data_IF_869767680510
#
_entry.id   IF_869767680510
#
_cell.length_a   1.000
_cell.length_b   1.000
_cell.length_c   1.000
_cell.angle_alpha   90.00
_cell.angle_beta   90.00
_cell.angle_gamma   90.00
#
_symmetry.space_group_name_H-M   'P 1'
#
loop_
_entity.id
_entity.type
_entity.pdbx_description
1 polymer ?
#
# COMPACT_ATOMS: atom_id res chain seq x y z
N UNK A 1 -5.76 -9.51 28.27
CA UNK A 1 -4.97 -8.39 27.47
C UNK A 1 -4.74 -8.10 26.23
N UNK A 2 -4.77 -9.38 25.55
CA UNK A 2 -4.10 -8.86 24.02
C UNK A 2 -6.03 -8.80 23.83
N UNK A 3 -6.62 -9.22 24.01
CA UNK A 3 -8.52 -8.71 23.52
C UNK A 3 -8.45 -7.75 23.86
N UNK A 4 -7.53 -6.91 24.88
CA UNK A 4 -7.94 -5.27 24.90
C UNK A 4 -7.65 -4.05 23.95
N UNK A 5 -6.33 -4.55 23.76
CA UNK A 5 -5.03 -3.94 22.56
C UNK A 5 -6.23 -3.90 21.18
N UNK A 6 -6.90 -4.56 20.65
CA UNK A 6 -7.40 -4.78 19.06
C UNK A 6 -8.54 -4.20 19.32
N UNK A 7 -9.53 -3.96 20.01
CA UNK A 7 -10.59 -3.78 20.35
C UNK A 7 -10.38 -1.78 20.14
N UNK A 8 -9.60 -1.26 20.44
CA UNK A 8 -9.39 0.04 20.85
C UNK A 8 -8.75 0.69 19.87
N UNK A 9 -7.66 -0.14 19.22
CA UNK A 9 -7.12 0.48 18.33
C UNK A 9 -7.34 1.08 17.04
N UNK A 10 -9.15 0.46 16.31
CA UNK A 10 -9.83 1.05 15.06
C UNK A 10 -10.86 2.18 15.13
N UNK A 11 -11.08 3.12 16.69
CA UNK A 11 -12.12 4.19 16.87
C UNK A 11 -12.24 4.87 17.04
N UNK A 12 -11.22 5.99 17.54
CA UNK A 12 -11.34 7.37 18.15
C UNK A 12 -10.12 8.56 18.23
N UNK A 13 -8.95 7.98 17.57
CA UNK A 13 -7.91 8.63 17.23
C UNK A 13 -7.15 9.46 18.17
N UNK A 14 -7.66 9.31 19.68
CA UNK A 14 -7.31 9.23 20.51
C UNK A 14 -6.20 8.57 21.27
N UNK A 15 -5.91 7.37 20.54
CA UNK A 15 -5.26 6.28 22.03
C UNK A 15 -3.98 5.26 20.81
N UNK A 16 -3.50 6.67 20.21
CA UNK A 16 -2.38 6.28 19.77
C UNK A 16 -0.87 6.72 20.67
N UNK A 17 -1.20 7.55 22.19
CA UNK A 17 0.00 7.91 22.52
C UNK A 17 -0.33 7.62 24.00
N UNK A 18 0.73 7.08 24.56
CA UNK A 18 0.87 6.46 26.11
C UNK A 18 0.00 7.40 26.67
N UNK A 19 0.41 8.74 26.27
CA UNK A 19 -0.25 9.81 27.44
C UNK A 19 -1.84 9.42 27.89
N UNK A 20 -2.44 9.62 26.59
CA UNK A 20 -3.77 9.35 26.35
C UNK A 20 -4.52 7.88 27.16
N UNK A 21 -3.93 7.10 26.75
CA UNK A 21 -3.66 5.67 27.35
C UNK A 21 -4.32 5.51 28.69
N UNK A 22 -3.02 6.09 29.48
CA UNK A 22 -2.58 6.55 31.18
C UNK A 22 -3.88 7.40 31.32
N UNK A 23 -4.45 8.64 30.83
CA UNK A 23 -5.11 9.12 31.49
C UNK A 23 -6.70 8.66 31.54
N UNK A 24 -7.03 7.52 30.26
CA UNK A 24 -8.16 6.88 30.29
C UNK A 24 -7.92 5.84 31.01
N UNK A 25 -7.46 5.33 31.66
CA UNK A 25 -6.78 3.97 32.40
C UNK A 25 -7.05 4.79 33.76
N UNK A 26 -6.52 5.75 34.11
CA UNK A 26 -6.76 6.19 35.48
C UNK A 26 -8.23 6.47 36.02
N UNK A 27 -9.03 7.12 34.54
CA UNK A 27 -10.32 7.43 34.82
C UNK A 27 -11.44 6.78 35.00
N UNK A 28 -11.10 5.93 34.59
CA UNK A 28 -12.06 4.14 34.09
C UNK A 28 -11.66 3.06 35.50
N UNK A 29 -10.32 3.01 36.22
CA UNK A 29 -9.97 2.10 36.90
C UNK A 29 -9.72 2.61 38.23
N UNK A 30 -9.50 3.77 38.56
CA UNK A 30 -8.85 5.12 39.58
C UNK A 30 -7.96 4.69 39.84
N UNK A 31 -7.13 3.77 39.32
CA UNK A 31 -5.69 3.18 39.77
C UNK A 31 -4.83 3.66 38.41
N UNK A 32 -3.48 3.97 38.59
CA UNK A 32 -1.83 4.22 37.79
C UNK A 32 -1.84 3.27 37.20
N UNK A 33 -1.02 2.99 35.98
CA UNK A 33 -0.13 1.63 36.11
C UNK A 33 1.18 1.66 36.43
N UNK A 34 1.74 0.78 36.70
CA UNK A 34 3.06 0.62 37.43
C UNK A 34 3.78 0.84 36.38
N UNK A 35 5.22 1.28 36.71
CA UNK A 35 6.42 1.80 35.44
C UNK A 35 6.68 0.71 34.39
N UNK A 36 6.51 -0.96 34.99
CA UNK A 36 6.78 -1.83 33.90
C UNK A 36 5.42 -2.34 33.00
N UNK A 37 4.15 -1.94 33.70
CA UNK A 37 3.03 -2.05 32.74
C UNK A 37 2.84 -1.04 31.44
N UNK A 38 3.80 0.88 31.79
CA UNK A 38 3.67 1.34 30.81
C UNK A 38 4.81 1.43 29.98
N UNK A 39 5.68 0.34 30.69
CA UNK A 39 6.91 0.05 30.27
C UNK A 39 6.81 -1.15 28.95
N UNK A 40 6.02 -2.06 29.16
CA UNK A 40 5.19 -3.19 28.39
C UNK A 40 4.39 -2.51 27.29
N UNK A 41 3.61 -2.08 27.52
CA UNK A 41 2.77 -1.50 26.96
C UNK A 41 4.01 -0.08 25.55
N UNK A 42 4.46 0.68 26.48
CA UNK A 42 5.33 1.35 25.01
C UNK A 42 6.24 0.70 23.82
N UNK A 43 6.64 -0.98 24.49
CA UNK A 43 7.33 -1.55 23.99
C UNK A 43 6.18 -2.33 22.85
N UNK A 44 5.06 -2.92 22.98
CA UNK A 44 4.38 -3.46 22.00
C UNK A 44 3.79 -2.59 21.33
N UNK A 45 3.74 -1.00 21.30
CA UNK A 45 2.80 0.43 20.68
C UNK A 45 4.37 0.61 19.66
N UNK A 46 5.57 0.35 19.73
CA UNK A 46 6.83 0.48 19.12
C UNK A 46 6.52 -0.68 17.86
N UNK A 47 6.57 -2.03 18.69
CA UNK A 47 5.89 -3.12 17.62
C UNK A 47 5.05 -3.21 16.69
N UNK A 48 3.91 -2.74 17.46
CA UNK A 48 2.96 -2.53 16.60
C UNK A 48 3.07 -1.13 15.19
N UNK A 49 3.64 0.11 15.53
CA UNK A 49 4.18 1.11 14.75
C UNK A 49 5.16 0.65 13.74
N UNK A 50 5.97 -0.11 14.08
CA UNK A 50 6.87 -0.57 13.45
C UNK A 50 6.60 -1.55 11.93
N UNK A 51 5.65 -2.79 12.36
CA UNK A 51 4.60 -3.68 11.60
C UNK A 51 3.53 -3.05 10.81
N UNK A 52 3.08 -1.70 11.13
CA UNK A 52 2.06 -1.18 10.47
C UNK A 52 2.55 -0.19 9.53
N UNK A 53 3.67 0.33 9.86
CA UNK A 53 4.44 1.42 8.84
C UNK A 53 5.06 0.40 7.67
N UNK A 54 5.63 -0.73 7.77
CA UNK A 54 6.32 -1.83 7.05
C UNK A 54 5.48 -2.30 6.64
N UNK A 55 3.55 -2.53 6.53
CA UNK A 55 2.51 -3.18 5.88
C UNK A 55 2.03 -1.95 5.25
N UNK A 56 1.91 -0.44 5.76
CA UNK A 56 1.43 0.31 4.83
C UNK A 56 2.45 0.65 3.74
N UNK A 57 3.67 0.65 3.74
CA UNK A 57 4.55 0.83 2.44
C UNK A 57 4.61 -0.49 1.66
N UNK A 58 4.32 -1.33 1.97
CA UNK A 58 4.16 -2.61 1.25
C UNK A 58 3.08 -2.41 0.51
N UNK A 59 2.39 -2.08 1.04
CA UNK A 59 0.66 -2.02 -0.09
C UNK A 59 0.92 -0.46 -0.91
N UNK A 60 1.23 0.33 -0.31
CA UNK A 60 1.77 1.45 -1.48
C UNK A 60 2.45 0.96 -2.37
N UNK A 61 3.66 0.74 -2.19
CA UNK A 61 4.32 0.18 -3.56
C UNK A 61 3.89 -1.03 -4.34
N UNK A 62 3.06 -1.92 -3.59
CA UNK A 62 1.93 -2.80 -4.47
C UNK A 62 0.84 -2.01 -5.48
N UNK A 63 0.84 -1.38 -5.13
CA UNK A 63 -0.55 -0.64 -5.89
C UNK A 63 -0.08 -0.03 -6.44
N UNK A 64 1.45 0.89 -6.51
CA UNK A 64 1.39 1.83 -7.28
C UNK A 64 2.36 0.93 -9.01
N UNK A 65 2.98 -0.19 -7.90
CA UNK A 65 3.85 -1.35 -9.23
C UNK A 65 1.98 -1.71 -10.04
N UNK A 66 1.34 -2.07 -9.04
CA UNK A 66 0.08 -2.23 -9.78
C UNK A 66 -0.85 -1.95 -10.98
N UNK A 67 -0.63 -0.48 -10.53
CA UNK A 67 -0.81 0.84 -11.50
C UNK A 67 0.05 0.82 -12.90
N UNK A 68 1.29 0.45 -12.49
CA UNK A 68 2.28 0.96 -13.81
C UNK A 68 1.89 -0.34 -14.45
N UNK A 69 1.90 -1.38 -14.33
CA UNK A 69 2.44 -2.40 -14.48
C UNK A 69 1.05 -2.51 -15.51
N UNK A 70 -0.68 -2.21 -15.26
CA UNK A 70 -1.77 -2.49 -15.43
C UNK A 70 -1.97 -0.76 -17.08
N UNK A 71 -0.99 0.02 -16.71
CA UNK A 71 -1.21 0.50 -17.57
C UNK A 71 -0.33 -0.04 -18.98
N UNK A 72 0.94 -0.11 -18.62
CA UNK A 72 1.35 -0.78 -20.04
C UNK A 72 0.95 -1.86 -20.13
N UNK A 73 0.59 -2.77 -19.62
CA UNK A 73 -0.63 -3.84 -19.94
C UNK A 73 -1.56 -3.02 -21.08
N UNK A 74 -2.46 -2.64 -20.78
CA UNK A 74 -3.28 -2.06 -21.26
C UNK A 74 -2.68 -1.11 -22.68
N UNK A 75 -1.65 -0.29 -22.70
CA UNK A 75 -0.54 0.34 -24.02
C UNK A 75 -0.71 -0.83 -24.90
N UNK A 76 -0.23 -1.89 -24.88
CA UNK A 76 0.19 -3.17 -25.17
C UNK A 76 -1.06 -3.80 -25.89
N UNK A 77 -1.75 -3.91 -25.17
CA UNK A 77 -3.06 -4.64 -25.93
C UNK A 77 -3.34 -3.62 -26.91
N UNK A 78 -3.49 -2.60 -26.69
CA UNK A 78 -4.16 -1.37 -27.21
C UNK A 78 -3.16 -1.62 -28.87
N UNK A 79 -1.74 -1.48 -28.73
CA UNK A 79 -0.77 -1.56 -29.98
C UNK A 79 -1.00 -2.85 -30.58
N UNK A 80 -1.02 -3.90 -29.69
CA UNK A 80 -1.32 -5.07 -30.60
C UNK A 80 -2.91 -5.15 -31.68
N UNK A 81 -3.88 -4.98 -31.13
CA UNK A 81 -4.76 -4.64 -31.56
C UNK A 81 -4.40 -4.05 -33.10
N UNK A 82 -4.11 -2.51 -32.62
CA UNK A 82 -3.78 -1.35 -33.65
C UNK A 82 -2.73 -2.29 -34.71
N UNK A 83 -1.75 -3.16 -34.47
CA UNK A 83 -1.01 -4.32 -35.73
C UNK A 83 -1.91 -4.99 -36.33
N UNK A 84 -2.52 -5.20 -35.33
CA UNK A 84 -3.74 -6.78 -36.18
C UNK A 84 -4.62 -6.15 -37.13
N UNK A 85 -5.18 -4.65 -37.04
CA UNK A 85 -5.67 -3.97 -38.38
C UNK A 85 -4.88 -3.65 -39.36
N UNK A 86 -3.71 -3.29 -39.16
CA UNK A 86 -3.03 -2.98 -40.21
C UNK A 86 -2.72 -1.75 -40.63
N UNK A 87 -2.14 -0.69 -38.68
CA UNK A 87 -2.12 0.50 -38.55
C UNK A 87 -0.82 0.64 -38.72
N UNK A 88 -0.21 1.72 -39.30
CA UNK A 88 1.25 1.71 -39.70
C UNK A 88 2.11 2.02 -38.48
N UNK A 89 3.50 1.73 -37.88
CA UNK A 89 4.06 1.42 -36.41
C UNK A 89 4.10 3.16 -36.22
N UNK A 90 4.27 3.78 -37.22
CA UNK A 90 4.39 5.60 -36.68
C UNK A 90 3.44 5.96 -36.57
N UNK A 91 2.12 5.75 -36.43
CA UNK A 91 0.74 6.30 -35.90
C UNK A 91 0.92 5.40 -34.52
N UNK A 92 0.59 4.28 -34.43
CA UNK A 92 0.85 3.72 -33.29
C UNK A 92 2.19 3.56 -32.59
N UNK A 93 3.00 4.46 -32.89
CA UNK A 93 4.02 5.23 -31.96
C UNK A 93 3.95 6.33 -30.95
N UNK A 94 3.19 7.11 -32.19
CA UNK A 94 2.39 8.53 -32.03
C UNK A 94 1.21 8.30 -30.95
N UNK A 95 0.49 7.45 -31.13
CA UNK A 95 -0.86 6.83 -30.47
C UNK A 95 -0.71 6.69 -28.95
N UNK A 96 0.33 5.71 -28.86
CA UNK A 96 0.61 4.65 -27.71
C UNK A 96 1.73 4.71 -26.94
N UNK A 97 2.43 6.02 -27.66
CA UNK A 97 3.70 6.73 -26.90
C UNK A 97 5.09 5.35 -26.45
N UNK A 98 4.60 4.31 -27.56
CA UNK A 98 5.66 3.49 -27.98
C UNK A 98 6.60 3.77 -28.60
N UNK A 99 7.25 3.12 -28.62
CA UNK A 99 8.56 3.11 -29.69
C UNK A 99 8.70 2.38 -30.36
N UNK A 100 9.18 2.56 -31.95
CA UNK A 100 8.77 1.66 -32.82
C UNK A 100 10.13 0.48 -32.85
N UNK A 101 10.80 0.17 -32.06
CA UNK A 101 11.27 -0.91 -30.89
C UNK A 101 10.74 -2.13 -30.49
N UNK A 102 9.51 -1.29 -29.14
CA UNK A 102 8.55 -2.02 -28.61
C UNK A 102 7.94 -2.37 -29.45
N UNK A 103 7.13 -1.56 -30.81
CA UNK A 103 6.35 -2.23 -31.89
C UNK A 103 6.33 -3.15 -32.27
N UNK A 104 7.75 -3.26 -32.96
CA UNK A 104 8.23 -4.58 -33.77
C UNK A 104 8.33 -5.52 -32.91
N UNK A 105 9.07 -5.50 -31.60
CA UNK A 105 9.15 -6.71 -30.48
C UNK A 105 7.56 -7.00 -30.09
N UNK A 106 6.46 -6.28 -30.18
CA UNK A 106 5.33 -6.84 -30.25
C UNK A 106 4.46 -7.64 -31.15
N UNK A 107 4.97 -7.25 -32.74
CA UNK A 107 4.62 -8.02 -33.56
C UNK A 107 5.12 -9.64 -33.44
N UNK A 108 6.58 -9.63 -33.24
CA UNK A 108 7.14 -10.90 -33.13
C UNK A 108 6.65 -11.53 -32.10
N UNK A 109 5.99 -10.87 -30.98
CA UNK A 109 5.58 -11.93 -29.82
C UNK A 109 3.71 -12.53 -29.96
N UNK A 110 3.27 -11.97 -31.48
CA UNK A 110 2.17 -12.60 -31.94
C UNK A 110 2.23 -14.26 -31.78
N UNK A 111 0.94 -15.02 -31.75
CA UNK A 111 1.29 -16.32 -31.66
C UNK A 111 1.10 -16.93 -32.95
#
# INVERSE_FOLDING_TARGET
>A
MAEFVERYINGTGLLLTTDGLLQRFKELFGEEFTPDQIRSYEDSLKYYRDLKNSLDTAREEGVLEGIEKGRLEAIEKVAKNLIKMGIDADIIAETTGLTIQQIEKLKNTAP
#
